data_IF_373517040681
#
_entry.id   IF_373517040681
#
_cell.length_a   1.000
_cell.length_b   1.000
_cell.length_c   1.000
_cell.angle_alpha   90.00
_cell.angle_beta   90.00
_cell.angle_gamma   90.00
#
_symmetry.space_group_name_H-M   'P 1'
#
loop_
_entity.id
_entity.type
_entity.pdbx_description
1 polymer ?
#
# COMPACT_ATOMS: atom_id res chain seq x y z
N UNK A 1 -29.15 14.86 37.90
CA UNK A 1 -29.15 13.24 36.65
C UNK A 1 -28.50 13.50 35.98
N UNK A 2 -27.83 14.33 35.70
CA UNK A 2 -26.50 14.29 34.28
C UNK A 2 -25.45 13.56 34.29
N UNK A 3 -24.88 13.12 35.32
CA UNK A 3 -23.77 12.65 35.18
C UNK A 3 -23.36 10.88 34.74
N UNK A 4 -24.50 10.62 35.00
CA UNK A 4 -24.87 8.66 34.26
C UNK A 4 -25.53 9.48 32.79
N UNK A 5 -25.80 10.16 32.45
CA UNK A 5 -25.75 10.52 31.09
C UNK A 5 -25.05 11.06 30.09
N UNK A 6 -24.12 11.93 30.68
CA UNK A 6 -22.49 11.93 30.38
C UNK A 6 -21.68 11.29 29.90
N UNK A 7 -21.86 10.21 31.32
CA UNK A 7 -21.02 8.97 30.80
C UNK A 7 -21.74 8.14 29.94
N UNK A 8 -22.64 7.88 29.62
CA UNK A 8 -23.40 7.24 28.50
C UNK A 8 -23.13 7.62 27.08
N UNK A 9 -22.88 9.43 26.87
CA UNK A 9 -22.64 10.29 25.58
C UNK A 9 -21.15 9.58 25.53
N UNK A 10 -20.23 9.55 26.89
CA UNK A 10 -18.91 9.67 26.45
C UNK A 10 -18.45 7.40 25.89
N UNK A 11 -19.25 6.75 26.67
CA UNK A 11 -18.85 5.59 26.80
C UNK A 11 -19.93 5.06 24.89
N UNK A 12 -20.60 6.26 24.27
CA UNK A 12 -20.87 6.17 22.99
C UNK A 12 -20.35 6.20 22.20
N UNK A 13 -19.54 8.04 21.96
CA UNK A 13 -18.54 8.62 21.47
C UNK A 13 -17.26 7.59 21.10
N UNK A 14 -16.81 6.92 22.69
CA UNK A 14 -15.99 5.68 22.50
C UNK A 14 -15.77 4.52 21.57
N UNK A 15 -17.09 4.49 21.76
CA UNK A 15 -17.77 2.82 20.55
C UNK A 15 -17.82 3.26 18.93
N UNK A 16 -18.05 4.77 18.63
CA UNK A 16 -18.26 5.03 17.86
C UNK A 16 -16.36 5.87 17.26
N UNK A 17 -15.50 5.77 17.54
CA UNK A 17 -14.26 5.76 17.39
C UNK A 17 -13.30 4.83 17.22
N UNK A 18 -13.67 3.85 17.86
CA UNK A 18 -13.17 2.46 17.70
C UNK A 18 -13.65 1.72 16.60
N UNK A 19 -15.15 1.85 16.62
CA UNK A 19 -15.47 1.43 14.85
C UNK A 19 -15.16 2.50 13.98
N UNK A 20 -14.82 3.39 14.08
CA UNK A 20 -14.03 4.42 13.29
C UNK A 20 -12.58 4.07 12.94
N UNK A 21 -12.01 3.43 13.84
CA UNK A 21 -10.46 3.21 13.52
C UNK A 21 -10.59 1.78 12.62
N UNK A 22 -11.46 1.10 13.26
CA UNK A 22 -11.81 -0.27 12.55
C UNK A 22 -11.86 -0.39 11.17
N UNK A 23 -12.50 0.36 10.68
CA UNK A 23 -12.82 0.52 9.33
C UNK A 23 -12.26 1.41 8.71
N UNK A 24 -11.56 2.31 9.42
CA UNK A 24 -10.67 2.93 8.54
C UNK A 24 -8.99 2.03 8.93
N UNK A 25 -9.29 1.67 9.79
CA UNK A 25 -7.52 0.01 9.57
C UNK A 25 -8.04 -0.46 8.52
N UNK A 26 -9.52 -1.09 7.83
CA UNK A 26 -10.11 -2.07 6.77
C UNK A 26 -9.23 -0.81 5.42
N UNK A 27 -10.02 0.21 5.62
CA UNK A 27 -10.03 0.66 4.19
C UNK A 27 -8.42 1.40 3.65
N UNK A 28 -7.68 2.05 4.69
CA UNK A 28 -5.78 2.03 4.56
C UNK A 28 -4.99 0.96 4.61
N UNK A 29 -5.38 -0.15 4.59
CA UNK A 29 -4.82 -1.32 3.96
C UNK A 29 -4.21 -0.85 2.90
N UNK A 30 -4.07 0.08 1.78
CA UNK A 30 -3.73 0.71 0.75
C UNK A 30 -2.29 1.49 0.88
N UNK A 31 -2.24 2.21 1.95
CA UNK A 31 -1.00 3.14 2.38
C UNK A 31 0.32 1.81 3.46
N UNK A 32 -0.86 0.94 3.81
CA UNK A 32 0.13 0.20 5.24
C UNK A 32 0.66 -1.22 4.61
N UNK A 33 0.00 -1.62 3.03
CA UNK A 33 0.24 -2.97 3.26
C UNK A 33 1.60 -2.81 2.55
N UNK A 34 2.29 -1.72 1.78
CA UNK A 34 3.20 -1.70 0.87
C UNK A 34 4.16 -0.61 1.39
N UNK A 35 5.36 -1.09 2.10
CA UNK A 35 6.53 -0.68 2.68
C UNK A 35 7.43 -0.04 1.62
N UNK A 36 8.12 0.98 2.20
CA UNK A 36 9.06 1.53 1.03
C UNK A 36 9.97 1.18 -0.02
N UNK A 37 10.36 -0.37 0.55
CA UNK A 37 10.76 -1.17 -0.23
C UNK A 37 10.25 -2.56 -0.18
N UNK A 38 9.78 -2.81 -1.49
CA UNK A 38 9.12 -3.82 -1.94
C UNK A 38 9.54 -4.83 -2.70
N UNK A 39 8.91 -5.96 -2.47
CA UNK A 39 9.36 -7.13 -3.17
C UNK A 39 8.68 -7.67 -4.41
N UNK A 40 9.35 -8.23 -5.59
CA UNK A 40 8.27 -8.88 -6.38
C UNK A 40 6.90 -8.78 -6.53
N UNK A 41 6.64 -10.01 -5.05
CA UNK A 41 5.14 -10.32 -4.84
C UNK A 41 4.41 -8.81 -4.64
N UNK A 42 4.96 -8.04 -3.76
CA UNK A 42 3.98 -6.56 -3.60
C UNK A 42 4.17 -5.58 -4.44
N UNK A 43 5.07 -5.22 -5.19
CA UNK A 43 4.82 -4.61 -6.74
C UNK A 43 4.09 -5.05 -7.78
N UNK A 44 4.13 -6.76 -7.94
CA UNK A 44 3.40 -6.76 -8.70
C UNK A 44 1.49 -6.97 -8.33
N UNK A 45 1.14 -7.29 -7.39
CA UNK A 45 0.28 -6.66 -6.58
C UNK A 45 -0.21 -5.27 -6.51
N UNK A 46 0.81 -4.20 -6.22
CA UNK A 46 0.64 -2.85 -6.73
C UNK A 46 0.01 -2.49 -7.87
N UNK A 47 1.30 -2.97 -8.39
CA UNK A 47 0.39 -3.01 -9.93
C UNK A 47 -0.71 -3.94 -10.86
N UNK A 48 -1.42 -4.65 -9.92
CA UNK A 48 -2.71 -5.58 -10.25
C UNK A 48 -2.36 -6.43 -11.26
N UNK A 49 -1.11 -6.99 -11.33
CA UNK A 49 -0.56 -7.63 -12.10
C UNK A 49 -0.02 -9.17 -11.44
N UNK A 50 0.43 -10.59 -12.51
CA UNK A 50 0.67 -11.27 -11.97
C UNK A 50 2.32 -11.48 -11.69
N UNK A 51 3.04 -11.72 -11.61
CA UNK A 51 4.71 -11.56 -11.23
C UNK A 51 5.25 -11.79 -12.32
N UNK A 52 4.79 -12.67 -13.10
CA UNK A 52 5.13 -13.35 -14.40
C UNK A 52 5.05 -12.06 -15.70
N UNK A 53 3.46 -11.68 -15.22
CA UNK A 53 3.33 -10.31 -16.09
C UNK A 53 4.07 -9.79 -15.96
N UNK A 54 4.39 -8.97 -14.73
CA UNK A 54 5.50 -7.77 -14.22
C UNK A 54 6.53 -8.03 -14.83
N UNK A 55 7.27 -9.45 -14.35
CA UNK A 55 8.71 -9.19 -15.10
C UNK A 55 8.61 -8.96 -16.71
N UNK A 56 7.76 -9.49 -17.61
CA UNK A 56 7.48 -9.19 -18.93
C UNK A 56 7.87 -7.66 -19.31
N UNK A 57 6.58 -6.91 -19.02
CA UNK A 57 6.37 -5.57 -18.69
C UNK A 57 6.95 -4.69 -18.21
N UNK A 58 7.38 -4.83 -17.05
CA UNK A 58 8.35 -3.86 -16.25
C UNK A 58 9.42 -3.80 -15.88
N UNK A 59 9.63 -5.03 -15.01
CA UNK A 59 11.05 -5.40 -15.02
C UNK A 59 12.12 -5.62 -16.08
N UNK A 60 11.48 -6.03 -17.37
CA UNK A 60 12.23 -6.17 -17.98
C UNK A 60 12.82 -5.22 -18.59
N UNK A 61 12.69 -3.90 -18.32
CA UNK A 61 12.85 -2.32 -18.53
C UNK A 61 14.45 -2.42 -18.19
N UNK A 62 15.04 -2.10 -18.42
CA UNK A 62 16.58 -1.62 -18.00
C UNK A 62 16.49 -0.34 -17.29
N UNK A 63 16.03 0.47 -17.29
CA UNK A 63 15.78 1.49 -16.60
C UNK A 63 14.78 1.32 -15.26
N UNK A 64 13.84 0.27 -15.65
CA UNK A 64 13.08 0.17 -14.21
C UNK A 64 13.74 0.07 -12.74
N UNK A 65 13.18 0.93 -12.06
CA UNK A 65 14.23 1.14 -10.85
C UNK A 65 13.95 -0.32 -9.62
N UNK A 66 15.11 -0.82 -9.74
CA UNK A 66 15.71 -1.96 -8.50
C UNK A 66 16.56 -1.89 -7.96
N UNK A 67 16.72 -2.09 -7.24
CA UNK A 67 17.68 -2.16 -6.11
C UNK A 67 18.38 -3.76 -6.03
N UNK A 68 19.18 -4.57 -6.29
CA UNK A 68 19.67 -5.69 -6.20
C UNK A 68 20.71 -5.60 -5.18
N UNK A 69 19.83 -6.74 -3.77
CA UNK A 69 20.88 -6.63 -2.94
C UNK A 69 20.95 -8.49 -2.19
N UNK A 70 22.46 -8.89 -2.41
CA UNK A 70 22.63 -10.10 -2.45
C UNK A 70 21.75 -11.26 -3.21
N UNK A 71 21.70 -11.20 -4.37
CA UNK A 71 20.76 -11.98 -5.38
C UNK A 71 19.15 -11.37 -5.64
N UNK A 72 19.06 -10.83 -4.28
CA UNK A 72 16.99 -10.37 -3.67
C UNK A 72 16.87 -9.39 -4.74
N UNK A 73 15.95 -8.98 -5.87
CA UNK A 73 15.72 -7.43 -6.11
C UNK A 73 14.21 -6.99 -5.31
N UNK A 74 14.72 -5.53 -4.91
CA UNK A 74 14.00 -5.08 -4.14
C UNK A 74 13.24 -3.52 -4.45
N UNK A 75 12.13 -3.29 -5.18
CA UNK A 75 11.71 -1.84 -5.93
C UNK A 75 11.08 -1.02 -4.87
N UNK A 76 11.62 0.12 -4.86
CA UNK A 76 11.71 0.91 -4.15
C UNK A 76 10.15 1.70 -4.95
N UNK A 77 9.11 1.79 -3.89
CA UNK A 77 7.49 2.07 -3.98
C UNK A 77 7.40 3.18 -4.55
N UNK A 78 8.74 4.59 -4.34
CA UNK A 78 8.13 5.72 -5.05
C UNK A 78 8.36 6.11 -6.64
N UNK A 79 9.65 5.57 -6.50
CA UNK A 79 10.66 5.44 -7.71
C UNK A 79 9.15 4.78 -8.94
N UNK A 80 9.13 3.40 -8.48
CA UNK A 80 8.29 2.49 -8.82
C UNK A 80 7.48 3.41 -9.99
N UNK A 81 6.18 4.05 -8.83
CA UNK A 81 5.13 4.76 -8.81
C UNK A 81 5.60 5.83 -10.38
N UNK A 82 6.66 6.29 -9.83
CA UNK A 82 6.95 7.62 -10.53
C UNK A 82 7.53 7.16 -12.41
N UNK A 83 8.49 5.92 -12.28
CA UNK A 83 8.59 5.80 -13.71
C UNK A 83 7.12 4.72 -14.47
N UNK A 84 6.39 4.41 -13.52
CA UNK A 84 4.98 4.37 -14.51
C UNK A 84 4.30 5.27 -14.69
N UNK A 85 4.35 6.61 -14.05
CA UNK A 85 3.29 7.76 -14.62
C UNK A 85 4.46 8.09 -15.60
N UNK A 86 5.45 8.20 -15.56
CA UNK A 86 6.36 8.45 -16.80
C UNK A 86 6.25 8.20 -18.07
N UNK A 87 6.07 6.43 -17.91
CA UNK A 87 6.32 5.49 -18.72
C UNK A 87 4.99 4.54 -19.13
N UNK A 88 3.91 4.89 -18.73
CA UNK A 88 2.05 4.27 -18.44
C UNK A 88 2.05 4.29 -20.48
N UNK A 89 2.33 4.99 -20.93
CA UNK A 89 2.16 5.16 -23.03
C UNK A 89 2.82 3.52 -23.46
N UNK A 90 3.77 3.57 -23.06
CA UNK A 90 4.82 2.79 -23.56
C UNK A 90 4.53 1.00 -22.86
N UNK A 91 4.04 1.16 -21.56
CA UNK A 91 4.25 -0.46 -20.97
C UNK A 91 3.16 -1.40 -21.58
#
# INVERSE_FOLDING_TARGET
MDSRLLQMLDEFEAGLIDRKIKVMKMINNETEIYPLELNKKQVSKMFGVDPKTFDARFNSHKDFPRIETGGREKYPRDLVIEWYHRNWSIT
#
